data_IF_266476539791
#
_entry.id   IF_266476539791
#
_cell.length_a   1.000
_cell.length_b   1.000
_cell.length_c   1.000
_cell.angle_alpha   90.00
_cell.angle_beta   90.00
_cell.angle_gamma   90.00
#
_symmetry.space_group_name_H-M   'P 1'
#
loop_
_entity.id
_entity.type
_entity.pdbx_description
1 polymer ?
#
# COMPACT_ATOMS: atom_id res chain seq x y z
N UNK A 1 26.99 10.26 13.12
CA UNK A 1 25.69 11.16 13.91
C UNK A 1 24.47 10.85 13.90
N UNK A 2 23.41 10.28 14.30
CA UNK A 2 22.34 10.30 14.08
C UNK A 2 22.02 11.81 14.67
N UNK A 3 21.21 11.89 13.37
CA UNK A 3 20.17 13.49 14.32
C UNK A 3 19.50 13.11 15.51
N UNK A 4 19.40 14.31 15.80
CA UNK A 4 18.19 14.28 17.50
C UNK A 4 16.78 14.03 16.60
N UNK A 5 16.21 13.16 16.61
CA UNK A 5 14.70 12.73 16.32
C UNK A 5 13.78 13.76 16.45
N UNK A 6 13.97 14.56 15.25
CA UNK A 6 12.49 15.73 15.42
C UNK A 6 11.01 14.69 15.45
N UNK A 7 10.54 15.49 16.48
CA UNK A 7 9.50 15.02 16.35
C UNK A 7 8.17 15.63 15.02
N UNK A 8 7.77 14.20 14.52
CA UNK A 8 7.05 14.65 13.35
C UNK A 8 5.70 14.79 13.09
N UNK A 9 4.85 16.09 12.80
CA UNK A 9 3.79 16.41 12.82
C UNK A 9 3.32 16.47 11.49
N UNK A 10 2.13 15.37 11.42
CA UNK A 10 1.57 14.93 10.06
C UNK A 10 0.01 15.84 9.97
N UNK A 11 0.08 16.67 10.41
CA UNK A 11 -0.76 17.15 10.69
C UNK A 11 -1.30 18.93 10.67
N UNK A 12 0.44 18.91 10.19
CA UNK A 12 0.82 20.23 9.50
C UNK A 12 0.20 21.21 8.32
N UNK A 13 -0.69 20.04 7.50
CA UNK A 13 -0.93 20.84 6.45
C UNK A 13 0.32 20.62 5.27
N UNK A 14 1.05 19.89 5.52
CA UNK A 14 2.25 19.27 4.41
C UNK A 14 2.25 18.22 3.95
N UNK A 15 2.63 17.95 2.90
CA UNK A 15 3.43 16.66 2.48
C UNK A 15 4.55 16.24 2.83
N UNK A 16 4.51 14.80 2.96
CA UNK A 16 6.05 14.74 3.70
C UNK A 16 6.83 13.12 3.29
N UNK A 17 7.51 13.05 3.10
CA UNK A 17 8.33 11.63 2.95
C UNK A 17 8.83 11.42 4.02
N UNK A 18 8.34 10.08 4.66
CA UNK A 18 9.26 9.00 5.96
C UNK A 18 9.45 7.69 5.01
N UNK A 19 11.55 7.73 5.18
CA UNK A 19 11.81 6.88 4.37
C UNK A 19 12.47 5.74 5.86
N UNK A 20 12.20 4.48 5.57
CA UNK A 20 12.25 3.54 6.51
C UNK A 20 14.02 2.84 5.38
N UNK A 21 15.43 3.29 6.53
CA UNK A 21 16.39 2.63 5.61
C UNK A 21 16.60 1.41 6.42
N UNK A 22 15.87 0.76 6.57
CA UNK A 22 16.14 -1.24 7.42
C UNK A 22 14.89 -1.78 5.78
N UNK A 23 14.08 -1.17 5.30
CA UNK A 23 13.16 -1.37 4.95
C UNK A 23 13.42 -3.21 4.06
N UNK A 24 14.73 -3.74 4.01
CA UNK A 24 15.16 -4.65 3.14
C UNK A 24 15.54 -5.40 4.36
N UNK A 25 15.66 -5.25 5.39
CA UNK A 25 15.57 -6.30 6.83
C UNK A 25 14.76 -7.03 7.03
N UNK A 26 14.70 -8.40 7.87
CA UNK A 26 13.55 -9.09 8.23
C UNK A 26 12.74 -8.35 8.85
N UNK A 27 11.69 -8.61 8.92
CA UNK A 27 10.81 -7.66 9.71
C UNK A 27 10.97 -7.73 11.27
N UNK A 28 11.48 -8.67 11.71
CA UNK A 28 11.65 -9.14 12.65
C UNK A 28 13.25 -8.15 13.37
N UNK A 29 13.60 -7.42 13.01
CA UNK A 29 15.29 -6.87 13.15
C UNK A 29 15.04 -5.64 13.04
N UNK A 30 13.61 -5.53 12.01
CA UNK A 30 13.59 -3.55 11.71
C UNK A 30 13.32 -2.67 12.73
N UNK A 31 13.37 -1.66 12.98
CA UNK A 31 13.00 -0.99 14.03
C UNK A 31 11.92 -0.16 13.30
N UNK A 32 10.92 -0.01 14.55
CA UNK A 32 9.60 1.25 14.09
C UNK A 32 9.93 2.10 15.19
N UNK A 33 9.69 3.19 14.75
CA UNK A 33 9.64 4.67 15.59
C UNK A 33 8.04 5.04 15.31
N UNK A 34 7.83 5.72 16.32
CA UNK A 34 6.50 6.27 16.71
C UNK A 34 7.21 7.56 15.74
N UNK A 35 6.08 8.75 15.55
CA UNK A 35 6.23 10.05 15.52
C UNK A 35 6.76 10.90 16.22
N UNK A 36 7.04 10.17 17.24
CA UNK A 36 7.66 11.34 18.74
C UNK A 36 9.45 11.15 18.35
N UNK A 37 9.55 9.76 17.56
CA UNK A 37 11.34 8.90 17.75
C UNK A 37 11.35 7.98 18.45
N UNK A 38 10.29 7.23 19.54
CA UNK A 38 10.23 6.63 20.43
C UNK A 38 9.99 4.92 19.43
N UNK A 39 10.92 4.19 19.97
CA UNK A 39 11.31 2.64 19.23
C UNK A 39 9.66 1.95 20.09
N UNK A 40 9.48 1.23 18.84
CA UNK A 40 8.26 0.46 18.84
C UNK A 40 8.26 -1.15 18.59
N UNK A 41 7.52 -1.86 18.99
CA UNK A 41 7.46 -3.67 18.17
C UNK A 41 5.92 -3.79 18.03
N UNK A 42 5.24 -2.68 17.77
CA UNK A 42 3.88 -2.90 17.07
C UNK A 42 3.72 -1.37 16.28
N UNK A 43 2.57 -1.67 15.70
CA UNK A 43 2.24 -0.51 14.85
C UNK A 43 0.98 0.59 15.92
N UNK A 44 1.78 1.25 15.67
CA UNK A 44 1.23 2.59 16.67
C UNK A 44 0.65 3.97 16.28
N UNK A 45 1.29 4.13 15.50
CA UNK A 45 0.92 5.88 14.51
C UNK A 45 1.09 5.21 13.46
N UNK A 46 0.99 6.07 12.16
CA UNK A 46 1.26 6.49 10.89
C UNK A 46 3.09 6.15 10.44
N UNK A 47 3.30 6.64 11.57
CA UNK A 47 4.98 6.22 11.45
C UNK A 47 5.66 5.03 11.22
N UNK A 48 5.10 4.54 12.14
CA UNK A 48 5.63 2.98 12.45
C UNK A 48 4.79 1.87 11.49
N UNK A 49 5.29 2.40 10.50
CA UNK A 49 5.45 1.42 9.01
C UNK A 49 6.26 0.63 9.60
N UNK A 50 6.27 -0.64 8.91
CA UNK A 50 7.21 -1.77 8.42
C UNK A 50 7.59 -2.44 6.99
N UNK A 51 6.97 -2.32 6.28
CA UNK A 51 7.09 -2.92 4.99
C UNK A 51 7.48 -2.32 3.86
N UNK A 52 6.18 -0.97 4.06
CA UNK A 52 7.31 0.07 2.58
C UNK A 52 8.46 0.51 3.05
N UNK A 53 9.22 0.79 2.11
CA UNK A 53 10.56 1.50 2.13
C UNK A 53 10.61 2.67 2.25
N UNK A 54 9.40 3.55 1.90
CA UNK A 54 9.22 5.13 2.07
C UNK A 54 7.36 5.09 2.54
N UNK A 55 6.77 6.12 2.96
CA UNK A 55 5.52 6.39 3.05
C UNK A 55 5.37 7.91 2.65
N UNK A 56 4.61 8.57 1.69
CA UNK A 56 4.39 9.94 1.77
C UNK A 56 2.98 10.10 2.26
N UNK A 57 3.49 10.74 3.12
CA UNK A 57 1.65 11.33 4.10
C UNK A 57 1.48 12.84 3.45
N UNK A 58 0.32 12.55 3.14
CA UNK A 58 -0.61 13.80 2.20
C UNK A 58 -1.62 14.09 3.91
N UNK A 59 -1.69 15.48 3.45
CA UNK A 59 -2.87 15.84 4.41
C UNK A 59 -3.36 17.07 3.65
N UNK A 60 -4.35 17.38 2.62
CA UNK A 60 -4.25 18.38 2.20
C UNK A 60 -5.36 19.00 2.43
N UNK A 61 -5.11 20.81 2.47
CA UNK A 61 -5.37 21.78 3.54
C UNK A 61 -7.27 21.79 3.97
N UNK A 62 -7.97 20.89 2.76
CA UNK A 62 -9.05 20.72 2.78
C UNK A 62 -9.66 19.84 3.73
N UNK A 63 -8.85 18.93 4.03
CA UNK A 63 -9.23 17.69 4.55
C UNK A 63 -8.52 17.27 6.02
N UNK A 64 -9.76 16.42 6.41
CA UNK A 64 -9.26 16.18 7.81
C UNK A 64 -8.54 14.84 8.20
N UNK A 65 -8.79 14.26 6.97
CA UNK A 65 -8.31 12.73 7.13
C UNK A 65 -6.62 12.90 6.12
N UNK A 66 -5.84 12.37 7.01
CA UNK A 66 -4.17 12.22 6.42
C UNK A 66 -4.59 11.00 5.41
N UNK A 67 -4.11 10.62 3.85
CA UNK A 67 -3.70 9.75 3.21
C UNK A 67 -2.26 9.21 3.22
N UNK A 68 -2.05 8.68 2.65
CA UNK A 68 -0.47 7.98 2.19
C UNK A 68 -0.45 6.88 1.03
N UNK A 69 0.47 7.50 0.10
CA UNK A 69 1.16 6.30 -0.74
C UNK A 69 1.80 5.51 0.01
N UNK A 70 2.33 4.49 -0.14
CA UNK A 70 3.55 3.32 0.41
C UNK A 70 4.05 3.20 -0.70
N UNK A 71 5.40 3.10 -0.48
CA UNK A 71 6.59 3.08 -2.13
C UNK A 71 7.39 1.67 -1.15
N UNK A 72 7.21 0.80 -2.14
CA UNK A 72 7.86 -0.47 -2.25
C UNK A 72 9.38 -0.37 -2.89
N UNK A 73 10.23 -1.17 -2.21
CA UNK A 73 11.51 -1.41 -3.43
C UNK A 73 11.74 -2.58 -4.04
N UNK A 74 11.86 -2.80 -4.77
CA UNK A 74 12.40 -4.27 -5.98
C UNK A 74 13.64 -4.24 -5.68
N UNK A 75 14.49 -4.98 -5.79
CA UNK A 75 15.80 -5.53 -5.93
C UNK A 75 16.06 -5.54 -7.18
N UNK A 76 16.43 -5.21 -8.06
CA UNK A 76 16.93 -5.82 -9.59
C UNK A 76 18.02 -6.33 -9.98
N UNK A 77 18.30 -7.45 -10.13
CA UNK A 77 19.27 -8.41 -10.61
C UNK A 77 19.99 -8.33 -11.85
N UNK A 78 19.25 -7.30 -12.89
CA UNK A 78 19.55 -7.14 -14.29
C UNK A 78 18.48 -8.15 -15.18
N UNK A 79 18.13 -9.91 -14.70
CA UNK A 79 17.46 -10.43 -15.22
C UNK A 79 16.19 -10.60 -14.36
N UNK A 80 16.07 -10.52 -13.23
CA UNK A 80 14.72 -10.64 -12.18
C UNK A 80 15.21 -9.27 -11.63
N UNK A 81 13.58 -9.46 -10.89
CA UNK A 81 12.84 -8.17 -10.05
C UNK A 81 12.93 -8.91 -8.45
N UNK A 82 13.56 -9.03 -7.89
CA UNK A 82 12.78 -9.42 -6.30
C UNK A 82 11.78 -8.32 -5.55
N UNK A 83 11.15 -8.93 -5.06
CA UNK A 83 10.37 -8.46 -4.19
C UNK A 83 10.33 -9.13 -2.67
N UNK A 84 11.48 -8.49 -1.81
CA UNK A 84 11.27 -9.16 -0.55
C UNK A 84 10.39 -9.19 0.11
N UNK A 85 9.45 -8.53 0.30
CA UNK A 85 8.08 -7.77 1.12
C UNK A 85 7.25 -9.32 0.94
N UNK A 86 6.85 -9.58 -0.53
CA UNK A 86 6.04 -10.38 -0.95
C UNK A 86 7.08 -12.16 -0.99
N UNK A 87 8.27 -12.02 -0.95
CA UNK A 87 9.24 -13.09 -1.32
C UNK A 87 8.70 -13.30 -2.99
N UNK A 88 8.61 -12.88 -3.67
CA UNK A 88 8.41 -12.89 -4.76
C UNK A 88 9.29 -12.56 -6.38
N UNK A 89 9.82 -13.62 -6.80
CA UNK A 89 10.54 -12.98 -8.24
C UNK A 89 10.10 -12.76 -9.62
N UNK A 90 10.29 -11.70 -10.44
CA UNK A 90 9.25 -11.19 -11.51
C UNK A 90 10.80 -10.95 -12.62
N UNK A 91 10.22 -11.42 -13.76
CA UNK A 91 11.52 -11.63 -14.79
C UNK A 91 11.46 -10.16 -15.35
N UNK A 92 12.76 -9.57 -15.40
CA UNK A 92 12.63 -7.68 -15.41
C UNK A 92 11.90 -7.18 -16.42
N UNK A 93 11.73 -8.13 -17.63
CA UNK A 93 11.26 -8.04 -18.67
C UNK A 93 9.65 -8.28 -18.66
N UNK A 94 8.70 -8.55 -17.54
CA UNK A 94 7.22 -8.12 -17.08
C UNK A 94 7.29 -6.86 -16.68
N UNK A 95 8.32 -6.27 -15.86
CA UNK A 95 8.37 -5.08 -15.57
C UNK A 95 8.76 -3.70 -16.62
N UNK A 96 9.74 -4.19 -16.94
CA UNK A 96 10.45 -3.31 -17.63
C UNK A 96 10.39 -3.40 -19.34
N UNK A 97 10.65 -3.01 -20.16
CA UNK A 97 10.82 -1.05 -19.86
C UNK A 97 8.95 -0.72 -19.43
N UNK A 98 9.04 0.26 -18.74
CA UNK A 98 7.49 0.92 -18.07
C UNK A 98 6.94 1.33 -19.11
N UNK A 99 5.68 1.26 -19.25
CA UNK A 99 4.69 1.56 -20.59
C UNK A 99 3.44 2.67 -19.64
N UNK A 100 3.28 3.71 -20.62
CA UNK A 100 2.05 4.96 -20.23
C UNK A 100 0.85 3.90 -19.70
N UNK A 101 0.22 4.25 -18.96
CA UNK A 101 -1.07 3.76 -18.55
C UNK A 101 -2.13 4.87 -17.74
N UNK A 102 -3.13 4.46 -17.68
CA UNK A 102 -4.61 4.90 -16.52
C UNK A 102 -4.59 4.01 -15.46
N UNK A 103 -4.34 4.96 -13.95
CA UNK A 103 -4.89 4.26 -12.75
C UNK A 103 -6.10 5.44 -12.24
N UNK A 104 -6.79 4.97 -11.95
CA UNK A 104 -8.06 5.65 -11.38
C UNK A 104 -7.98 7.04 -12.00
N UNK A 105 -8.34 6.73 -13.37
CA UNK A 105 -7.94 8.10 -14.25
C UNK A 105 -6.86 9.02 -14.29
N UNK A 106 -6.21 9.04 -13.48
CA UNK A 106 -4.69 9.55 -13.69
C UNK A 106 -3.47 8.67 -14.93
N UNK A 107 -2.90 9.51 -15.57
CA UNK A 107 -2.39 8.99 -16.21
C UNK A 107 -0.80 8.70 -15.52
N UNK A 108 0.16 7.18 -15.65
CA UNK A 108 0.91 7.55 -15.21
C UNK A 108 1.63 6.16 -15.85
N UNK A 109 2.62 5.11 -14.60
CA UNK A 109 3.37 4.14 -15.99
C UNK A 109 3.03 3.37 -15.03
N UNK A 110 2.92 1.80 -16.00
CA UNK A 110 3.01 0.97 -15.47
C UNK A 110 3.96 -0.83 -15.80
N UNK A 111 4.05 -1.59 -15.16
CA UNK A 111 4.39 -2.92 -15.98
C UNK A 111 4.49 -2.78 -16.91
N UNK A 112 5.45 -3.39 -17.94
CA UNK A 112 5.35 -3.86 -19.39
C UNK A 112 4.09 -4.68 -19.98
N UNK A 113 4.36 -5.70 -18.74
CA UNK A 113 3.14 -6.69 -18.54
C UNK A 113 2.88 -6.96 -17.54
N UNK A 114 1.16 -6.20 -17.38
CA UNK A 114 0.61 -5.74 -15.99
C UNK A 114 0.15 -6.94 -15.99
N UNK A 115 -0.67 -8.12 -16.81
CA UNK A 115 -1.46 -9.61 -16.66
C UNK A 115 -0.47 -10.01 -15.50
N UNK A 116 1.16 -10.60 -16.63
CA UNK A 116 2.02 -11.19 -15.89
C UNK A 116 2.49 -11.09 -14.23
N UNK A 117 2.30 -9.71 -14.34
CA UNK A 117 2.75 -9.24 -13.50
C UNK A 117 1.89 -9.57 -11.99
N UNK A 118 0.69 -9.13 -12.14
CA UNK A 118 -0.76 -9.05 -11.43
C UNK A 118 -0.91 -10.85 -11.23
N UNK A 119 -0.66 -11.61 -11.70
CA UNK A 119 -1.08 -13.06 -12.02
C UNK A 119 0.41 -13.46 -11.12
N UNK A 120 1.48 -13.40 -10.91
CA UNK A 120 2.36 -13.80 -10.17
C UNK A 120 2.14 -13.41 -8.92
N UNK A 121 1.46 -12.33 -8.43
CA UNK A 121 1.10 -11.96 -7.19
C UNK A 121 -0.51 -12.60 -6.88
N UNK A 122 -1.55 -12.72 -7.35
CA UNK A 122 -2.33 -12.79 -7.10
C UNK A 122 -3.20 -13.91 -7.57
N UNK A 123 -2.12 -14.71 -8.98
CA UNK A 123 -2.77 -15.71 -8.79
C UNK A 123 -3.70 -15.64 -10.80
N UNK A 124 -3.88 -16.75 -11.38
CA UNK A 124 -4.80 -16.41 -12.70
C UNK A 124 -5.67 -15.81 -13.02
N UNK A 125 -6.35 -16.08 -11.95
CA UNK A 125 -8.02 -15.42 -11.60
C UNK A 125 -8.37 -14.74 -10.91
N UNK A 126 -6.91 -13.78 -10.80
CA UNK A 126 -7.13 -12.41 -9.97
C UNK A 126 -7.71 -11.20 -10.82
N UNK A 127 -8.27 -11.36 -11.64
CA UNK A 127 -9.53 -10.90 -12.71
C UNK A 127 -10.69 -11.15 -12.18
N UNK A 128 -11.06 -12.24 -12.08
CA UNK A 128 -12.31 -12.83 -11.71
C UNK A 128 -12.65 -13.30 -10.76
N UNK A 129 -11.39 -13.57 -9.65
CA UNK A 129 -11.94 -13.83 -8.24
C UNK A 129 -11.67 -12.37 -7.47
N UNK A 130 -11.97 -11.47 -7.49
CA UNK A 130 -12.28 -10.35 -6.06
C UNK A 130 -12.58 -11.09 -4.83
N UNK A 131 -11.54 -10.55 -3.85
CA UNK A 131 -12.26 -10.99 -2.56
C UNK A 131 -13.46 -10.61 -2.05
N UNK A 132 -13.92 -9.32 -2.78
CA UNK A 132 -14.85 -8.49 -2.11
C UNK A 132 -15.77 -8.04 -3.58
N UNK A 133 -16.70 -8.06 -3.39
CA UNK A 133 -17.79 -7.42 -4.08
C UNK A 133 -18.72 -6.42 -3.87
N UNK A 134 -18.93 -5.21 -4.40
CA UNK A 134 -19.75 -4.37 -4.08
C UNK A 134 -21.47 -4.54 -4.60
N UNK A 135 -22.09 -5.28 -3.51
CA UNK A 135 -23.67 -5.16 -3.71
C UNK A 135 -24.24 -4.16 -3.25
N UNK A 136 -25.57 -3.47 -3.66
CA UNK A 136 -26.24 -2.78 -2.47
C UNK A 136 -25.45 -2.02 -1.60
N UNK A 137 -24.07 -1.36 -2.77
CA UNK A 137 -23.73 -0.50 -1.49
C UNK A 137 -22.60 -0.84 -0.54
N UNK A 138 -22.81 -2.36 -0.44
CA UNK A 138 -21.98 -2.96 0.64
C UNK A 138 -20.82 -4.10 -0.21
N UNK A 139 -19.60 -4.22 0.43
CA UNK A 139 -18.56 -4.76 -0.11
C UNK A 139 -19.08 -6.33 0.52
N UNK A 140 -19.34 -7.25 0.20
CA UNK A 140 -19.77 -8.41 0.52
C UNK A 140 -18.30 -9.42 0.10
N UNK A 141 -18.05 -10.16 1.49
CA UNK A 141 -16.86 -10.97 0.54
C UNK A 141 -17.52 -12.18 -0.16
N UNK A 142 -16.31 -12.38 -0.71
CA UNK A 142 -16.72 -13.02 -2.07
C UNK A 142 -15.69 -14.47 -1.99
N UNK A 143 -15.24 -14.35 -1.06
CA UNK A 143 -14.23 -15.86 -0.99
C UNK A 143 -13.73 -16.14 0.74
N UNK A 144 -13.78 -17.60 0.88
CA UNK A 144 -13.50 -17.96 2.08
C UNK A 144 -12.43 -17.25 3.37
N UNK A 145 -11.22 -16.66 2.84
CA UNK A 145 -10.13 -15.80 3.39
C UNK A 145 -10.55 -15.02 3.61
N UNK A 146 -11.39 -14.00 2.92
CA UNK A 146 -12.17 -12.90 2.69
C UNK A 146 -13.46 -12.55 4.18
N UNK A 147 -14.34 -13.83 4.09
CA UNK A 147 -14.81 -13.56 5.13
C UNK A 147 -14.25 -14.06 6.87
N UNK A 148 -13.05 -13.95 6.84
CA UNK A 148 -12.39 -13.49 7.91
C UNK A 148 -12.10 -12.40 8.92
N UNK A 149 -12.40 -11.26 7.69
CA UNK A 149 -12.10 -10.38 7.84
C UNK A 149 -12.69 -8.67 7.79
N UNK A 150 -13.23 -7.88 8.90
CA UNK A 150 -13.98 -7.00 8.92
C UNK A 150 -13.95 -5.90 7.72
N UNK A 151 -14.97 -5.56 7.07
CA UNK A 151 -15.52 -5.40 5.95
C UNK A 151 -15.71 -3.41 6.33
N UNK A 152 -14.98 -2.72 5.41
CA UNK A 152 -15.36 -1.19 5.67
C UNK A 152 -16.89 -1.23 4.92
N UNK A 153 -17.78 -0.30 5.00
CA UNK A 153 -18.64 1.19 4.13
C UNK A 153 -18.56 0.83 2.82
N UNK A 154 -18.66 0.96 1.53
CA UNK A 154 -18.52 1.54 0.58
C UNK A 154 -18.85 3.27 0.91
N UNK A 155 -18.38 3.96 0.67
CA UNK A 155 -18.57 5.58 0.73
C UNK A 155 -19.40 5.52 -0.55
N UNK A 156 -20.68 6.18 -0.46
CA UNK A 156 -21.77 6.47 -1.90
C UNK A 156 -20.79 7.13 -3.38
N UNK A 157 -19.23 7.73 -2.82
CA UNK A 157 -18.76 8.07 -4.17
C UNK A 157 -17.46 7.20 -4.46
N UNK A 158 -17.48 6.32 -3.86
CA UNK A 158 -16.04 6.00 -4.17
C UNK A 158 -15.83 4.83 -5.81
N UNK A 159 -15.43 5.54 -6.56
CA UNK A 159 -15.10 4.79 -7.82
C UNK A 159 -15.04 3.64 -7.91
N UNK A 160 -14.08 3.19 -6.42
CA UNK A 160 -13.87 1.48 -6.71
C UNK A 160 -15.08 0.32 -6.66
N UNK A 161 -15.97 1.23 -5.57
CA UNK A 161 -17.48 0.65 -5.50
C UNK A 161 -18.43 0.37 -6.58
N UNK A 162 -18.23 1.60 -7.24
CA UNK A 162 -18.96 1.34 -9.01
C UNK A 162 -17.98 0.67 -10.23
N UNK A 163 -16.50 0.71 -10.16
CA UNK A 163 -16.04 -0.08 -10.58
C UNK A 163 -15.90 -2.41 -10.14
N UNK A 164 -16.10 -2.51 -9.33
CA UNK A 164 -16.04 -4.03 -8.21
C UNK A 164 -15.02 -4.04 -7.97
N UNK A 165 -13.84 -3.53 -7.88
CA UNK A 165 -12.42 -3.34 -7.56
C UNK A 165 -12.02 -3.07 -5.96
N UNK A 166 -11.98 -3.72 -5.04
CA UNK A 166 -11.35 -3.94 -3.86
C UNK A 166 -9.79 -3.77 -3.38
N UNK A 167 -8.57 -2.46 -4.02
CA UNK A 167 -7.97 -2.25 -3.54
C UNK A 167 -7.74 -2.16 -1.58
N UNK A 168 -7.15 -3.30 -0.93
CA UNK A 168 -6.66 -3.45 0.08
C UNK A 168 -6.15 -2.17 0.86
N UNK A 169 -6.46 -1.41 1.34
CA UNK A 169 -6.27 0.25 1.37
C UNK A 169 -6.65 0.12 2.91
N UNK A 170 -6.08 0.77 4.22
CA UNK A 170 -5.77 1.15 5.19
C UNK A 170 -7.70 0.86 6.31
N UNK A 171 -6.88 -0.34 7.33
CA UNK A 171 -8.04 -0.21 8.32
C UNK A 171 -7.56 0.64 9.09
N UNK A 172 -8.65 1.76 9.86
CA UNK A 172 -9.02 2.36 10.62
C UNK A 172 -10.56 2.37 11.37
N UNK A 173 -10.32 1.76 12.60
CA UNK A 173 -12.03 1.50 13.16
C UNK A 173 -12.41 3.01 13.14
N UNK A 174 -13.90 3.31 12.70
CA UNK A 174 -14.21 4.13 12.32
C UNK A 174 -15.50 3.90 13.99
N UNK A 175 -15.53 4.60 14.80
CA UNK A 175 -16.69 4.47 15.90
C UNK A 175 -17.17 6.38 15.33
N UNK A 176 -18.76 5.86 15.37
CA UNK A 176 -19.67 7.15 14.88
C UNK A 176 -19.43 7.97 16.48
#
# INVERSE_FOLDING_TARGET
MEDEPKPFKADDGRTHLIYQRHCHHPKIDTPRKTCKGFEVTTNVDQCTFLDPCARIVLRPPTSERTTWLDVFALRDNDSYLLDDWKRKTHKRAIIFPLKPCVFIGIQTVCPNNITGYLTRYYGNDFATKSHYVCKNEEWIANTDDAKQIAVPRCPENDLFCKANVFIRGIKNKIKY
#
